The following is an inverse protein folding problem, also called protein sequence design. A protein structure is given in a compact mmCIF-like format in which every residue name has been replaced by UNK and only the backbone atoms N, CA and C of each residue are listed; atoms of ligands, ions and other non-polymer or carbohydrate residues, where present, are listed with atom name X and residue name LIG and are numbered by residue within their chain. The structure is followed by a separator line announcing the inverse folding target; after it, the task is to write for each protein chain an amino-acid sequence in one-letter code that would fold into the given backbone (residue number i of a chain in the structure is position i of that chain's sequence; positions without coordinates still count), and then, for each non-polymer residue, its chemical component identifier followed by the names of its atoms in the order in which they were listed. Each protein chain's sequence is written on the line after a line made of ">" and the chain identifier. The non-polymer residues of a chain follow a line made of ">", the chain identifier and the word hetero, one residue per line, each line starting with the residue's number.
data_IF_131716760339
#
_entry.id   IF_131716760339
#
_cell.length_a   1.000
_cell.length_b   1.000
_cell.length_c   1.000
_cell.angle_alpha   90.00
_cell.angle_beta   90.00
_cell.angle_gamma   90.00
#
_symmetry.space_group_name_H-M   'P 1'
#
loop_
_entity.id
_entity.type
_entity.pdbx_description
1 polymer ?
#
# COMPACT_ATOMS: atom_id res chain seq x y z
N UNK A 1 10.97 9.24 -12.05
CA UNK A 1 9.91 10.68 -12.52
C UNK A 1 8.84 11.09 -11.67
N UNK A 2 8.26 12.20 -12.14
CA UNK A 2 9.01 13.52 -12.43
C UNK A 2 10.14 13.66 -11.55
N UNK A 3 10.16 12.87 -10.49
CA UNK A 3 11.34 13.39 -9.68
C UNK A 3 11.33 14.88 -8.78
N UNK A 4 10.23 15.32 -8.85
CA UNK A 4 9.75 16.35 -7.65
C UNK A 4 9.91 16.48 -6.67
N UNK A 5 10.68 17.39 -5.41
CA UNK A 5 10.64 17.53 -4.29
C UNK A 5 10.76 18.72 -3.34
N UNK A 6 10.90 18.47 -2.36
CA UNK A 6 11.29 20.20 -1.95
C UNK A 6 12.81 19.92 -1.94
N UNK A 7 13.25 21.22 -1.66
CA UNK A 7 15.35 21.72 -1.93
C UNK A 7 16.14 20.54 -0.78
N UNK A 8 15.20 20.49 0.69
CA UNK A 8 15.74 20.10 0.96
C UNK A 8 15.64 18.75 1.50
N UNK A 9 14.78 17.58 0.57
CA UNK A 9 14.98 16.72 0.59
C UNK A 9 16.01 16.65 -0.43
N UNK A 10 16.18 16.79 -1.24
CA UNK A 10 17.32 16.55 -2.30
C UNK A 10 17.74 17.96 -3.13
N UNK A 11 18.68 18.60 -3.01
CA UNK A 11 19.02 19.65 -3.64
C UNK A 11 19.28 19.73 -5.24
N UNK A 12 19.35 18.51 -5.78
CA UNK A 12 18.83 18.08 -7.75
C UNK A 12 17.20 18.50 -7.66
N UNK A 13 16.57 18.34 -7.30
CA UNK A 13 14.67 18.70 -7.23
C UNK A 13 15.11 20.22 -7.99
N UNK A 14 14.46 20.10 -9.17
CA UNK A 14 14.20 20.96 -9.92
C UNK A 14 13.07 22.10 -9.68
N UNK A 15 11.96 21.17 -8.85
CA UNK A 15 10.66 21.85 -8.27
C UNK A 15 10.31 20.94 -7.40
N UNK A 16 9.37 21.72 -6.87
CA UNK A 16 8.53 20.15 -6.03
C UNK A 16 8.08 21.21 -4.72
N UNK A 17 7.41 20.37 -4.05
CA UNK A 17 6.87 20.86 -2.30
C UNK A 17 6.24 19.17 -2.28
N UNK A 18 7.39 18.74 -1.11
CA UNK A 18 7.33 17.49 -0.38
C UNK A 18 6.06 17.50 0.20
N UNK A 19 6.12 18.32 1.15
CA UNK A 19 4.61 19.00 2.06
C UNK A 19 3.30 18.80 1.53
N UNK A 20 3.25 18.88 0.26
CA UNK A 20 2.01 19.51 -0.81
C UNK A 20 1.50 18.46 -1.98
N UNK A 21 2.71 18.62 -2.60
CA UNK A 21 2.00 17.35 -3.85
C UNK A 21 1.89 16.63 -3.86
N UNK A 22 2.56 15.47 -2.75
CA UNK A 22 1.82 13.88 -3.28
C UNK A 22 0.08 13.87 -2.83
N UNK A 23 -0.07 15.26 -1.95
CA UNK A 23 -1.51 15.04 -1.75
C UNK A 23 -2.44 15.59 -3.06
N UNK A 24 -1.47 16.53 -3.47
CA UNK A 24 -2.64 17.17 -4.68
C UNK A 24 -2.35 16.02 -6.10
N UNK A 25 -1.53 15.05 -6.21
CA UNK A 25 -1.28 14.41 -6.53
C UNK A 25 -2.19 12.72 -6.68
N UNK A 26 -2.54 12.62 -5.35
CA UNK A 26 -3.61 11.16 -4.78
C UNK A 26 -4.61 11.67 -5.03
N UNK A 27 -5.16 12.89 -4.31
CA UNK A 27 -6.38 13.55 -5.19
C UNK A 27 -6.63 13.41 -6.18
N UNK A 28 -5.82 13.55 -7.51
CA UNK A 28 -6.44 14.13 -8.64
C UNK A 28 -6.21 12.48 -9.66
N UNK A 29 -5.30 11.12 -8.75
CA UNK A 29 -5.61 9.84 -9.31
C UNK A 29 -7.10 9.35 -9.25
N UNK A 30 -7.51 9.92 -7.77
CA UNK A 30 -8.62 9.06 -7.38
C UNK A 30 -10.07 9.50 -7.91
N UNK A 31 -9.58 11.48 -8.50
CA UNK A 31 -10.99 11.81 -9.57
C UNK A 31 -10.63 10.91 -10.64
N UNK A 32 -9.49 10.99 -11.36
CA UNK A 32 -9.28 10.27 -12.81
C UNK A 32 -9.87 8.66 -12.53
N UNK A 33 -9.51 8.11 -11.73
CA UNK A 33 -9.76 7.17 -11.71
C UNK A 33 -11.17 6.80 -11.58
N UNK A 34 -11.85 7.66 -10.43
CA UNK A 34 -13.23 7.47 -10.35
C UNK A 34 -14.00 8.00 -11.53
N UNK A 35 -13.60 9.17 -12.47
CA UNK A 35 -14.42 9.66 -13.72
C UNK A 35 -13.88 8.21 -15.05
N UNK A 36 -13.20 7.56 -14.94
CA UNK A 36 -12.44 6.51 -15.73
C UNK A 36 -13.77 5.26 -15.53
N UNK A 37 -13.71 5.14 -13.91
CA UNK A 37 -14.99 4.16 -13.80
C UNK A 37 -16.08 4.24 -13.58
N UNK A 38 -16.54 5.72 -13.74
CA UNK A 38 -18.15 6.14 -14.10
C UNK A 38 -18.15 5.79 -15.20
N UNK A 39 -17.28 6.55 -16.62
CA UNK A 39 -17.89 5.87 -17.78
C UNK A 39 -17.65 4.50 -17.70
N UNK A 40 -16.97 3.73 -17.30
CA UNK A 40 -16.98 1.95 -17.78
C UNK A 40 -17.82 1.37 -17.33
N UNK A 41 -18.53 1.90 -16.07
CA UNK A 41 -19.39 1.46 -15.69
C UNK A 41 -20.76 1.77 -16.55
N UNK A 42 -21.27 3.10 -16.76
CA UNK A 42 -22.01 3.95 -17.79
C UNK A 42 -22.53 3.36 -19.41
N UNK A 43 -21.34 2.96 -19.94
CA UNK A 43 -21.06 3.24 -21.38
C UNK A 43 -20.71 1.55 -21.48
N UNK A 44 -19.39 0.78 -21.01
CA UNK A 44 -18.89 -0.43 -21.71
C UNK A 44 -19.62 -1.81 -20.31
N UNK A 45 -19.16 -1.62 -19.42
CA UNK A 45 -19.93 -2.88 -18.46
C UNK A 45 -20.82 -3.56 -19.01
N UNK A 46 -22.26 -3.24 -19.40
CA UNK A 46 -23.59 -3.78 -19.32
C UNK A 46 -23.24 -4.97 -20.72
N UNK A 47 -22.68 -4.07 -21.74
CA UNK A 47 -22.22 -4.31 -22.94
C UNK A 47 -20.74 -6.10 -23.06
N UNK A 48 -19.67 -5.35 -22.55
CA UNK A 48 -18.64 -6.17 -22.16
C UNK A 48 -18.25 -7.03 -21.28
N UNK A 49 -19.60 -7.13 -20.16
CA UNK A 49 -19.24 -7.80 -19.00
C UNK A 49 -18.50 -7.75 -17.76
N UNK A 50 -17.45 -6.88 -17.98
CA UNK A 50 -16.17 -6.78 -17.23
C UNK A 50 -16.17 -6.06 -16.19
N UNK A 51 -15.28 -6.03 -15.53
CA UNK A 51 -14.91 -5.55 -14.31
C UNK A 51 -13.72 -4.80 -13.79
N UNK A 52 -13.90 -3.44 -13.32
CA UNK A 52 -12.77 -2.06 -13.04
C UNK A 52 -12.24 -2.41 -11.80
N UNK A 53 -11.21 -2.20 -11.16
CA UNK A 53 -11.18 -1.81 -10.04
C UNK A 53 -9.67 -1.04 -10.16
N UNK A 54 -8.96 -0.72 -8.64
CA UNK A 54 -7.61 -0.23 -8.30
C UNK A 54 -7.09 -0.84 -7.89
N UNK A 55 -5.60 -0.91 -7.94
CA UNK A 55 -4.27 -1.55 -7.84
C UNK A 55 -3.88 -0.60 -6.64
N UNK A 56 -3.90 -0.94 -5.48
CA UNK A 56 -2.43 -0.58 -4.18
C UNK A 56 -1.88 -1.31 -3.29
N UNK A 57 -0.71 -0.77 -3.73
CA UNK A 57 0.24 -1.14 -3.08
C UNK A 57 0.76 -1.15 -1.32
N UNK A 58 0.86 -2.11 -0.57
CA UNK A 58 0.41 -1.93 1.06
C UNK A 58 1.58 -2.70 1.47
N UNK A 59 2.37 -2.39 2.43
CA UNK A 59 3.49 -3.13 3.34
C UNK A 59 2.36 -3.49 4.74
N UNK A 60 2.13 -5.32 5.08
CA UNK A 60 1.52 -5.30 6.54
C UNK A 60 2.39 -4.38 7.38
N UNK A 61 1.73 -3.61 8.45
CA UNK A 61 2.37 -2.40 9.39
C UNK A 61 1.81 -3.50 10.57
N UNK A 62 2.93 -4.02 11.55
CA UNK A 62 2.68 -4.82 12.68
C UNK A 62 3.38 -3.73 13.62
N UNK A 63 2.46 -3.76 14.71
CA UNK A 63 3.01 -2.04 15.80
C UNK A 63 4.33 -3.33 16.23
N UNK A 64 5.34 -1.86 16.84
CA UNK A 64 6.95 -2.07 17.54
C UNK A 64 6.83 -2.83 18.68
N UNK A 65 5.74 -2.20 19.78
CA UNK A 65 5.18 -3.28 20.83
C UNK A 65 3.57 -3.09 21.17
N UNK A 66 3.08 -3.92 21.97
CA UNK A 66 1.89 -3.72 22.22
C UNK A 66 1.36 -2.52 23.15
N UNK A 67 2.49 -1.40 22.95
CA UNK A 67 2.05 -0.31 24.10
C UNK A 67 1.18 0.54 22.83
N UNK A 68 0.31 0.83 23.66
CA UNK A 68 -1.51 1.52 22.92
C UNK A 68 -1.14 2.70 21.36
N UNK A 69 0.40 3.36 21.67
CA UNK A 69 0.65 4.36 21.05
C UNK A 69 1.51 3.97 20.09
N UNK A 70 2.11 2.55 19.87
CA UNK A 70 2.73 2.53 18.61
C UNK A 70 1.53 0.90 17.78
N UNK A 71 0.48 0.60 18.69
CA UNK A 71 -0.70 0.17 17.50
C UNK A 71 -1.29 1.22 16.98
N UNK A 72 -1.35 2.75 17.89
CA UNK A 72 -1.73 3.73 16.69
C UNK A 72 -1.37 4.31 15.75
N UNK A 73 0.20 3.77 15.57
CA UNK A 73 1.02 4.49 14.36
C UNK A 73 1.12 3.07 13.84
N UNK A 74 1.02 1.84 13.98
CA UNK A 74 0.69 1.08 13.00
C UNK A 74 -0.32 1.46 12.03
N UNK A 75 -2.04 1.53 12.56
CA UNK A 75 -2.85 2.10 11.86
C UNK A 75 -2.56 3.34 11.36
N UNK A 76 -1.92 4.16 11.93
CA UNK A 76 -1.30 5.49 10.89
C UNK A 76 -0.83 5.35 9.76
N UNK A 77 -0.10 4.48 9.53
CA UNK A 77 0.94 4.17 8.97
C UNK A 77 0.13 3.30 8.04
N UNK A 78 -1.09 2.07 8.21
CA UNK A 78 -1.94 1.94 7.13
C UNK A 78 -2.44 2.67 6.55
N UNK A 79 -3.27 3.83 7.39
CA UNK A 79 -3.86 5.24 6.88
C UNK A 79 -3.24 5.35 5.51
N UNK A 80 -2.19 6.10 6.11
CA UNK A 80 -1.45 6.88 4.87
C UNK A 80 -1.25 5.90 3.66
N UNK A 81 -1.13 5.03 3.92
CA UNK A 81 -0.19 4.06 2.80
C UNK A 81 -1.61 3.15 2.13
N UNK A 82 -2.22 2.44 2.69
CA UNK A 82 -3.52 1.79 2.35
C UNK A 82 -4.91 2.32 2.06
N UNK A 83 -5.22 3.39 2.96
CA UNK A 83 -6.18 3.88 4.08
C UNK A 83 -6.41 5.14 3.00
N UNK A 84 -5.16 5.53 2.71
CA UNK A 84 -5.29 7.02 1.79
C UNK A 84 -6.31 6.51 0.04
N UNK A 85 -6.08 5.85 -0.25
CA UNK A 85 -6.49 5.44 -1.57
C UNK A 85 -7.91 4.63 -1.11
N UNK A 86 -7.97 3.79 -0.05
CA UNK A 86 -8.99 2.59 -0.02
C UNK A 86 -10.45 3.60 0.63
N UNK A 87 -9.97 4.27 1.71
CA UNK A 87 -11.06 5.21 2.27
C UNK A 87 -11.89 5.86 1.59
N UNK A 88 -11.64 6.57 0.44
CA UNK A 88 -12.10 7.55 -0.50
C UNK A 88 -12.64 6.78 -1.25
N UNK A 89 -12.38 5.43 -1.72
CA UNK A 89 -13.42 4.40 -3.20
C UNK A 89 -14.70 3.78 -2.20
N UNK A 90 -14.38 3.80 -0.52
CA UNK A 90 -15.66 3.04 0.31
C UNK A 90 -16.23 3.92 0.63
N UNK A 91 -15.99 4.87 1.07
CA UNK A 91 -16.28 5.94 2.08
C UNK A 91 -16.71 7.33 1.98
N UNK A 92 -15.99 7.91 0.35
CA UNK A 92 -15.92 9.08 -0.68
C UNK A 92 -14.90 10.09 0.14
N UNK A 93 -14.76 9.94 1.43
CA UNK A 93 -13.54 10.85 2.07
C UNK A 93 -12.24 10.19 2.40
N UNK A 94 -11.29 11.18 3.13
CA UNK A 94 -9.99 10.49 3.53
C UNK A 94 -9.93 9.71 4.83
N UNK A 95 -9.30 9.15 5.22
CA UNK A 95 -9.32 8.54 7.00
C UNK A 95 -9.12 9.70 7.68
N UNK A 96 -9.76 9.56 9.01
CA UNK A 96 -9.48 10.70 9.78
C UNK A 96 -8.46 11.45 10.22
N UNK A 97 -7.34 10.42 10.63
CA UNK A 97 -6.17 10.42 10.61
C UNK A 97 -5.23 11.37 9.50
N UNK A 98 -5.33 10.88 8.78
CA UNK A 98 -4.70 11.93 7.91
C UNK A 98 -5.27 13.49 7.41
N UNK A 99 -7.46 13.69 7.21
CA UNK A 99 -7.45 14.63 7.78
C UNK A 99 -7.12 15.41 8.59
N UNK A 100 -7.32 14.99 10.21
CA UNK A 100 -6.30 15.30 11.05
C UNK A 100 -5.12 16.02 11.32
N UNK A 101 -4.40 15.07 10.65
CA UNK A 101 -2.68 15.33 10.47
C UNK A 101 -2.47 16.04 9.54
N UNK A 102 -3.15 16.44 8.42
CA UNK A 102 -2.31 16.61 7.43
C UNK A 102 -2.96 18.28 7.19
N UNK A 103 -4.47 18.26 7.59
CA UNK A 103 -5.39 19.17 7.17
C UNK A 103 -5.07 20.15 5.88
N UNK A 104 -4.65 21.30 6.00
CA UNK A 104 -5.33 22.08 4.86
C UNK A 104 -4.48 21.51 3.37
N UNK A 105 -3.25 20.91 3.81
CA UNK A 105 -2.36 20.24 2.97
C UNK A 105 -3.39 19.38 2.20
N UNK A 106 -4.27 18.66 2.46
CA UNK A 106 -5.15 17.57 2.16
C UNK A 106 -6.18 18.34 1.47
N UNK A 107 -6.05 17.72 0.28
CA UNK A 107 -7.29 18.76 -0.87
C UNK A 107 -8.52 17.82 -0.26
N UNK A 108 -10.00 18.53 -0.15
CA UNK A 108 -11.10 18.34 -0.04
C UNK A 108 -11.93 17.67 -1.11
N UNK A 109 -12.39 16.85 -0.86
CA UNK A 109 -13.58 16.47 -1.77
C UNK A 109 -14.97 17.10 -1.88
N UNK A 110 -15.42 17.82 -2.82
CA UNK A 110 -16.75 18.45 -2.97
C UNK A 110 -17.31 17.54 -2.94
N UNK A 111 -19.07 17.66 -2.53
CA UNK A 111 -19.73 16.69 -2.85
C UNK A 111 -19.80 15.36 -4.05
N UNK A 112 -19.72 16.41 -5.03
CA UNK A 112 -20.10 15.62 -6.26
C UNK A 112 -18.98 14.67 -6.54
N UNK A 113 -17.48 15.12 -6.30
CA UNK A 113 -16.68 14.35 -6.22
C UNK A 113 -16.67 13.01 -5.78
N UNK A 114 -16.95 13.37 -3.96
CA UNK A 114 -17.22 12.54 -2.97
C UNK A 114 -18.28 11.49 -3.21
N UNK A 115 -19.27 11.97 -3.83
CA UNK A 115 -20.15 10.57 -4.36
C UNK A 115 -20.06 9.99 -5.61
N UNK A 116 -19.04 10.72 -6.48
CA UNK A 116 -18.22 10.11 -7.97
C UNK A 116 -17.23 9.00 -7.33
N UNK A 117 -16.17 9.30 -6.36
CA UNK A 117 -15.15 8.51 -6.01
C UNK A 117 -15.68 7.10 -5.12
N UNK A 118 -17.04 7.53 -4.69
CA UNK A 118 -17.66 6.18 -3.72
C UNK A 118 -18.35 5.25 -4.29
N UNK A 119 -17.79 4.40 -4.16
CA UNK A 119 -18.42 2.98 -4.91
C UNK A 119 -17.34 3.06 -6.20
N UNK A 120 -16.60 3.21 -6.61
CA UNK A 120 -16.03 3.47 -7.78
C UNK A 120 -14.62 2.05 -7.71
N UNK A 121 -15.46 1.29 -7.96
CA UNK A 121 -14.66 0.06 -8.03
C UNK A 121 -15.76 -1.32 -8.17
N UNK A 122 -15.48 -2.31 -8.82
CA UNK A 122 -16.22 -4.02 -8.70
C UNK A 122 -14.94 -5.01 -7.76
N UNK A 123 -13.58 -4.65 -7.50
CA UNK A 123 -12.57 -5.61 -7.09
C UNK A 123 -11.53 -4.23 -6.80
N UNK A 124 -10.47 -5.04 -5.57
CA UNK A 124 -9.55 -4.69 -5.67
C UNK A 124 -7.99 -5.50 -5.74
N UNK A 125 -7.46 -4.71 -6.57
CA UNK A 125 -5.73 -5.12 -6.42
C UNK A 125 -4.84 -5.14 -5.74
N UNK A 126 -4.42 -5.48 -4.79
CA UNK A 126 -3.31 -5.59 -3.90
C UNK A 126 -1.92 -6.33 -4.31
N UNK A 127 -0.96 -5.10 -4.00
CA UNK A 127 0.34 -5.28 -4.65
C UNK A 127 0.96 -6.08 -3.08
N UNK A 128 1.69 -6.74 -2.61
CA UNK A 128 2.27 -7.10 -1.21
C UNK A 128 3.55 -7.80 -1.92
N UNK A 129 4.32 -7.32 -0.63
CA UNK A 129 5.84 -7.74 -1.03
C UNK A 129 6.74 -7.84 0.65
N UNK A 130 6.54 -6.76 1.27
CA UNK A 130 7.09 -7.41 2.58
C UNK A 130 5.62 -6.57 3.63
N UNK A 131 6.59 -6.58 5.08
CA UNK A 131 5.80 -6.02 6.26
C UNK A 131 7.14 -4.88 6.87
N UNK A 132 6.66 -3.97 7.51
CA UNK A 132 7.68 -3.12 8.28
C UNK A 132 6.87 -3.09 9.71
N UNK A 133 8.12 -2.50 10.97
CA UNK A 133 7.46 -2.55 12.44
C UNK A 133 7.14 -0.74 11.85
N UNK A 134 5.95 -0.25 13.06
CA UNK A 134 5.70 0.54 13.06
C UNK A 134 6.19 1.25 14.72
N UNK A 135 7.20 2.15 15.06
CA UNK A 135 7.07 3.00 16.49
C UNK A 135 6.62 4.32 16.11
N UNK A 136 6.11 4.46 17.08
CA UNK A 136 5.33 6.14 17.47
C UNK A 136 6.14 7.25 17.24
N UNK A 137 5.72 7.87 16.73
CA UNK A 137 6.55 9.61 16.90
C UNK A 137 5.91 10.21 17.84
N UNK A 138 5.90 11.27 18.67
CA UNK A 138 5.31 11.49 19.33
C UNK A 138 5.24 13.22 18.78
N UNK A 139 6.50 13.61 18.95
CA UNK A 139 6.79 15.42 18.29
C UNK A 139 6.44 15.62 16.85
N UNK A 140 5.40 15.84 15.92
CA UNK A 140 5.49 16.36 14.80
C UNK A 140 6.62 17.48 14.44
N UNK A 141 7.37 16.67 13.30
CA UNK A 141 8.15 17.89 12.50
C UNK A 141 7.48 19.03 12.03
N UNK A 142 7.84 20.10 12.56
CA UNK A 142 7.13 21.36 12.02
C UNK A 142 8.11 21.91 10.79
N UNK A 143 8.75 21.50 10.81
CA UNK A 143 9.95 22.57 9.78
C UNK A 143 10.07 21.98 8.26
N UNK A 144 10.71 20.72 8.33
CA UNK A 144 11.31 19.99 7.20
C UNK A 144 9.66 18.89 6.64
N UNK A 145 8.82 19.69 6.51
CA UNK A 145 7.37 18.86 6.44
C UNK A 145 7.00 18.04 5.52
N UNK A 146 6.97 16.24 5.47
CA UNK A 146 6.78 15.92 4.49
C UNK A 146 5.54 14.66 4.33
N UNK A 147 5.22 14.93 3.32
CA UNK A 147 4.18 13.31 3.28
C UNK A 147 5.08 12.18 4.07
N UNK A 148 6.08 12.29 3.83
CA UNK A 148 7.13 10.72 4.30
C UNK A 148 6.64 10.67 5.88
N UNK A 149 6.51 11.63 6.71
CA UNK A 149 6.67 12.37 8.04
C UNK A 149 5.02 12.34 8.92
N UNK A 150 4.23 12.55 8.04
CA UNK A 150 2.82 12.59 8.16
C UNK A 150 2.00 11.57 9.11
N UNK A 151 2.63 10.54 8.66
CA UNK A 151 1.76 9.38 9.88
C UNK A 151 2.73 8.92 11.14
N UNK A 152 3.26 10.24 11.21
CA UNK A 152 4.02 9.97 12.43
C UNK A 152 4.60 8.69 13.11
N UNK A 153 4.67 8.11 12.56
CA UNK A 153 5.61 6.64 12.64
C UNK A 153 6.52 6.31 12.05
N UNK A 154 7.48 5.68 13.29
CA UNK A 154 8.92 5.46 12.35
C UNK A 154 8.73 4.22 11.88
N UNK A 155 8.86 3.58 10.33
CA UNK A 155 8.58 2.32 10.02
C UNK A 155 10.69 1.68 9.98
N UNK A 156 10.50 0.39 10.50
CA UNK A 156 11.66 -0.02 10.07
C UNK A 156 11.77 -1.56 10.15
N UNK A 157 12.49 -2.54 9.86
CA UNK A 157 12.29 -3.79 9.11
C UNK A 157 12.97 -4.72 10.58
N UNK A 158 13.12 -3.57 11.87
CA UNK A 158 14.30 -4.64 12.96
C UNK A 158 13.58 -4.05 14.04
N UNK A 159 13.52 -5.29 14.79
CA UNK A 159 12.88 -4.92 16.32
C UNK A 159 13.92 -5.37 17.58
N UNK A 160 14.99 -4.52 17.94
CA UNK A 160 15.65 -5.47 19.04
C UNK A 160 16.71 -6.11 18.48
N UNK A 161 17.41 -5.73 17.52
CA UNK A 161 18.22 -6.84 16.46
C UNK A 161 17.92 -7.51 15.26
N UNK A 162 16.40 -7.46 15.97
CA UNK A 162 15.83 -8.89 15.32
C UNK A 162 14.74 -8.19 13.75
N UNK A 163 15.40 -8.91 12.28
CA UNK A 163 14.35 -8.98 11.45
C UNK A 163 13.33 -9.25 11.37
N UNK A 164 12.01 -8.27 10.76
CA UNK A 164 10.96 -8.98 10.93
C UNK A 164 10.81 -10.29 9.62
N UNK A 165 12.01 -10.31 9.09
CA UNK A 165 12.15 -11.70 8.06
C UNK A 165 13.23 -11.32 7.75
N UNK A 166 13.51 -12.93 6.42
CA UNK A 166 14.70 -12.65 5.86
C UNK A 166 15.02 -11.47 4.69
N UNK A 167 15.93 -10.95 4.58
CA UNK A 167 15.25 -9.43 3.47
C UNK A 167 16.31 -10.21 2.32
N UNK A 168 15.81 -9.80 1.00
CA UNK A 168 16.07 -10.10 -0.13
C UNK A 168 17.59 -9.28 -0.68
N UNK A 169 17.31 -9.24 -1.97
CA UNK A 169 18.38 -8.49 -2.31
C UNK A 169 18.46 -6.79 -2.21
N UNK A 170 17.29 -6.33 -2.25
CA UNK A 170 16.55 -4.94 -1.75
C UNK A 170 16.66 -5.15 -0.12
N UNK A 171 17.58 -4.05 -0.02
CA UNK A 171 16.99 -3.75 1.63
C UNK A 171 15.71 -3.46 1.73
N UNK A 172 15.22 -3.18 1.10
CA UNK A 172 13.02 -2.28 1.78
C UNK A 172 12.52 -3.64 1.83
N UNK A 173 13.09 -4.96 1.34
CA UNK A 173 12.08 -6.21 0.85
C UNK A 173 12.44 -7.60 2.12
N UNK A 174 11.66 -7.66 3.07
CA UNK A 174 11.80 -8.24 4.10
C UNK A 174 10.57 -9.55 3.87
N UNK A 175 11.13 -10.89 3.53
CA UNK A 175 9.84 -12.09 3.78
C UNK A 175 9.19 -12.41 4.65
N UNK A 176 8.20 -11.59 4.69
CA UNK A 176 7.10 -11.54 5.89
C UNK A 176 5.44 -12.31 5.36
N UNK A 177 5.42 -13.57 4.49
CA UNK A 177 3.85 -14.52 4.66
C UNK A 177 3.17 -14.27 5.42
N UNK A 178 3.25 -14.07 6.71
CA UNK A 178 1.91 -13.78 7.59
C UNK A 178 1.35 -12.58 7.25
N UNK A 179 2.62 -11.30 6.68
CA UNK A 179 1.53 -10.19 6.65
C UNK A 179 0.28 -9.93 5.44
N UNK A 180 0.92 -11.02 4.63
CA UNK A 180 -0.20 -11.17 3.15
C UNK A 180 -1.75 -11.14 4.29
N UNK A 181 -1.56 -12.66 4.78
CA UNK A 181 -2.65 -13.15 5.34
C UNK A 181 -3.37 -11.39 6.26
N UNK A 182 -2.55 -11.29 7.14
CA UNK A 182 -3.17 -9.95 8.00
C UNK A 182 -3.47 -8.99 7.81
N UNK A 183 -3.10 -8.63 6.32
CA UNK A 183 -3.61 -7.27 5.52
C UNK A 183 -5.24 -8.11 5.10
N UNK A 184 -4.98 -9.27 4.62
CA UNK A 184 -6.32 -9.65 3.80
C UNK A 184 -6.91 -9.73 4.68
N UNK A 185 -7.05 -10.05 6.20
CA UNK A 185 -7.80 -10.27 7.08
C UNK A 185 -8.63 -8.65 7.60
N UNK A 186 -7.31 -7.51 7.69
CA UNK A 186 -7.91 -6.14 8.22
C UNK A 186 -8.59 -5.51 7.09
N UNK A 187 -8.41 -6.07 5.73
CA UNK A 187 -9.48 -5.95 4.18
C UNK A 187 -11.01 -6.03 4.60
N UNK A 188 -10.89 -7.81 4.80
CA UNK A 188 -12.17 -8.10 5.44
C UNK A 188 -12.72 -7.45 6.02
N UNK A 189 -12.31 -7.12 7.42
CA UNK A 189 -13.39 -6.55 8.51
C UNK A 189 -13.16 -5.28 8.65
N UNK A 190 -12.11 -4.37 7.83
CA UNK A 190 -12.72 -2.68 7.73
C UNK A 190 -13.38 -2.11 6.51
N UNK A 191 -13.37 -3.09 5.24
CA UNK A 191 -13.75 -2.66 4.02
C UNK A 191 -14.78 -3.58 3.41
N UNK A 192 -15.72 -4.22 4.43
CA UNK A 192 -16.36 -5.32 4.24
C UNK A 192 -16.43 -6.29 2.87
N UNK A 193 -14.94 -7.11 2.84
CA UNK A 193 -14.59 -8.18 2.31
C UNK A 193 -14.81 -8.03 0.81
N UNK A 194 -14.24 -6.85 0.11
CA UNK A 194 -14.54 -6.62 -1.07
C UNK A 194 -13.91 -8.02 -1.84
N UNK A 195 -14.33 -8.18 -2.88
CA UNK A 195 -13.51 -9.14 -4.10
C UNK A 195 -12.30 -8.73 -3.89
N UNK A 196 -11.23 -9.13 -4.02
CA UNK A 196 -9.67 -9.24 -3.89
C UNK A 196 -8.76 -9.99 -4.87
N UNK A 197 -7.72 -9.62 -5.52
CA UNK A 197 -6.75 -9.57 -6.80
C UNK A 197 -5.20 -9.85 -6.06
N UNK A 198 -4.47 -10.43 -5.69
CA UNK A 198 -3.01 -10.06 -5.86
C UNK A 198 -2.55 -9.56 -6.79
N UNK A 199 -2.40 -8.99 -6.97
CA UNK A 199 -2.14 -8.17 -8.12
C UNK A 199 -0.24 -7.89 -8.54
N UNK A 200 0.47 -8.05 -7.61
CA UNK A 200 1.49 -8.48 -6.87
C UNK A 200 2.17 -9.15 -6.34
N UNK A 201 3.11 -10.08 -6.31
CA UNK A 201 3.78 -10.68 -4.98
C UNK A 201 4.89 -11.26 -6.07
N UNK A 202 6.61 -10.65 -5.04
CA UNK A 202 7.43 -11.45 -5.76
C UNK A 202 9.01 -11.25 -4.67
N UNK A 203 9.96 -11.28 -5.43
CA UNK A 203 11.13 -11.14 -4.86
C UNK A 203 12.06 -11.32 -5.33
N UNK A 204 13.27 -10.41 -5.44
CA UNK A 204 14.57 -9.74 -6.20
C UNK A 204 15.61 -10.84 -5.67
N UNK A 205 16.79 -10.86 -6.59
CA UNK A 205 17.68 -11.29 -6.12
C UNK A 205 18.68 -10.68 -6.43
N UNK A 206 20.40 -10.71 -6.16
CA UNK A 206 21.54 -10.11 -6.68
C UNK A 206 21.41 -10.19 -8.25
N UNK A 207 22.05 -9.38 -9.15
CA UNK A 207 22.35 -9.58 -10.16
C UNK A 207 23.88 -9.66 -9.92
N UNK A 208 23.91 -11.32 -10.65
CA UNK A 208 25.26 -11.97 -10.77
C UNK A 208 25.24 -12.07 -12.05
N UNK A 209 26.13 -11.26 -12.88
CA UNK A 209 26.54 -11.01 -14.57
C UNK A 209 27.60 -12.68 -14.69
N UNK A 210 27.99 -13.50 -13.64
CA UNK A 210 29.18 -14.17 -13.63
C UNK A 210 28.56 -15.86 -13.70
N UNK A 211 27.33 -15.73 -13.91
CA UNK A 211 26.32 -17.03 -13.19
C UNK A 211 25.83 -17.18 -14.71
N UNK A 212 26.76 -18.59 -15.14
CA UNK A 212 26.04 -19.35 -16.33
C UNK A 212 24.38 -19.53 -16.26
N UNK A 213 23.93 -19.27 -17.00
CA UNK A 213 21.96 -19.65 -17.73
C UNK A 213 21.99 -20.42 -16.42
N UNK A 214 22.08 -21.56 -16.56
CA UNK A 214 21.53 -22.86 -15.61
C UNK A 214 21.80 -22.75 -14.35
N UNK A 215 22.62 -21.92 -14.02
CA UNK A 215 22.84 -21.27 -12.60
C UNK A 215 22.02 -20.48 -12.21
N UNK A 216 21.66 -19.36 -13.19
CA UNK A 216 21.06 -17.93 -12.78
C UNK A 216 19.36 -19.05 -12.30
N UNK A 217 19.00 -19.75 -13.71
CA UNK A 217 17.49 -20.48 -13.42
C UNK A 217 17.11 -21.08 -12.25
N UNK A 218 18.65 -21.42 -11.48
CA UNK A 218 18.31 -22.14 -10.10
C UNK A 218 17.66 -21.35 -8.67
N UNK A 219 16.92 -21.24 -8.76
CA UNK A 219 15.84 -19.77 -7.62
C UNK A 219 14.94 -19.97 -6.81
N UNK A 220 15.85 -20.98 -5.76
CA UNK A 220 14.66 -22.16 -4.98
C UNK A 220 13.83 -21.15 -4.07
N UNK A 221 15.24 -19.47 -3.58
CA UNK A 221 14.19 -18.45 -2.70
C UNK A 221 13.01 -17.85 -3.30
N UNK A 222 12.95 -17.79 -4.62
CA UNK A 222 11.98 -17.56 -5.07
C UNK A 222 10.34 -18.58 -5.44
N UNK A 223 11.00 -19.85 -5.27
CA UNK A 223 10.14 -20.84 -4.94
C UNK A 223 9.98 -20.65 -3.38
N UNK A 224 10.47 -20.93 -3.00
CA UNK A 224 10.26 -20.72 -1.21
C UNK A 224 9.11 -19.47 -1.00
N UNK A 225 9.40 -18.26 -1.41
CA UNK A 225 8.83 -16.88 -1.17
C UNK A 225 7.73 -17.32 -1.72
N UNK A 226 7.34 -17.66 -3.12
CA UNK A 226 5.81 -18.21 -3.22
C UNK A 226 4.78 -19.32 -2.77
N UNK A 227 5.99 -20.01 -2.57
CA UNK A 227 5.08 -21.07 -1.91
C UNK A 227 4.69 -20.90 -0.28
N UNK A 228 5.39 -20.30 0.74
CA UNK A 228 5.47 -18.96 1.64
C UNK A 228 4.15 -18.48 1.61
N UNK A 229 4.13 -17.55 0.61
CA UNK A 229 2.97 -16.64 0.63
C UNK A 229 1.66 -17.59 -0.20
N UNK A 230 1.46 -18.28 -0.77
CA UNK A 230 0.70 -18.77 -1.14
C UNK A 230 -0.41 -19.62 -0.15
N UNK A 231 0.73 -20.29 1.01
CA UNK A 231 0.08 -20.83 2.37
C UNK A 231 -0.68 -19.64 3.15
N UNK A 232 -0.03 -19.24 3.63
CA UNK A 232 -0.79 -17.56 4.10
C UNK A 232 -2.11 -17.02 3.25
N UNK A 233 -2.01 -17.20 2.01
CA UNK A 233 -3.21 -17.18 1.03
C UNK A 233 -4.01 -18.21 1.25
N UNK A 234 -3.72 -19.15 1.03
CA UNK A 234 -4.71 -20.09 1.30
C UNK A 234 -5.50 -20.09 2.43
N UNK A 235 -5.10 -19.50 3.51
CA UNK A 235 -5.23 -19.57 4.94
C UNK A 235 -6.12 -18.43 5.23
N UNK A 236 -6.20 -17.15 4.44
CA UNK A 236 -6.99 -16.21 4.35
C UNK A 236 -7.89 -16.35 3.99
N UNK A 237 -8.29 -17.14 2.80
CA UNK A 237 -9.77 -17.72 1.92
C UNK A 237 -9.98 -18.89 2.93
N UNK A 238 -9.81 -19.54 3.34
CA UNK A 238 -10.16 -20.64 4.46
C UNK A 238 -10.72 -19.83 5.81
N UNK A 239 -10.25 -18.50 5.80
CA UNK A 239 -10.86 -17.60 6.82
C UNK A 239 -11.89 -16.37 6.34
N UNK A 240 -11.98 -16.55 5.23
CA UNK A 240 -13.90 -16.44 4.46
C UNK A 240 -13.32 -14.89 3.82
N UNK A 241 -11.84 -14.71 3.51
CA UNK A 241 -11.53 -13.79 2.49
C UNK A 241 -12.24 -13.97 1.05
N UNK A 242 -12.03 -13.20 0.55
CA UNK A 242 -12.86 -13.15 -1.01
C UNK A 242 -11.61 -12.65 -2.08
N UNK A 243 -10.89 -13.51 -2.09
CA UNK A 243 -9.77 -13.58 -2.96
C UNK A 243 -9.77 -14.37 -4.39
N UNK A 244 -9.91 -14.09 -5.99
CA UNK A 244 -10.07 -14.75 -6.52
C UNK A 244 -8.72 -15.07 -7.72
N UNK A 245 -7.87 -14.43 -7.01
CA UNK A 245 -6.49 -14.65 -8.19
C UNK A 245 -5.39 -14.44 -7.63
N UNK A 246 -4.24 -14.45 -7.85
CA UNK A 246 -2.90 -14.34 -7.73
C UNK A 246 -2.16 -14.59 -8.82
N UNK A 247 -1.18 -13.45 -8.97
CA UNK A 247 -0.18 -12.88 -10.00
C UNK A 247 1.34 -12.70 -9.73
N UNK A 248 1.53 -13.36 -9.95
CA UNK A 248 3.77 -13.23 -9.46
C UNK A 248 4.23 -12.19 -9.79
N UNK A 249 4.90 -11.88 -9.69
CA UNK A 249 6.23 -10.33 -9.80
C UNK A 249 7.49 -11.14 -9.83
N UNK A 250 8.14 -10.94 -11.14
CA UNK A 250 7.47 -10.96 -12.55
C UNK A 250 7.55 -12.73 -13.04
#
# INVERSE_FOLDING_TARGET
>A
APGRCSKWVNAACQAGNSATEPYIVGHHLLLSHAAAVKLYKQKYQVIQKGKIGITLVTPWIVPYSKKKPHIEAAYRALDFMFGWYMDPIIYGDYPFSMRNIVRQRLPKFTKKQSDMVKGSFDFIGINYYTADYAANIPVANTVNISYSTDSLATLTTSRNGILIGSQAATSWLHVYPRGLRDLLLYVKEKYNNPLVYITENGIDEFNNATLSLEQALKDPMRIDYYHRHLLFLERAIKEGVNVKGYFVWS
#
